data_IF_257337785168
#
_entry.id   IF_257337785168
#
_cell.length_a   1.000
_cell.length_b   1.000
_cell.length_c   1.000
_cell.angle_alpha   90.00
_cell.angle_beta   90.00
_cell.angle_gamma   90.00
#
_symmetry.space_group_name_H-M   'P 1'
#
loop_
_entity.id
_entity.type
_entity.pdbx_description
1 polymer ?
#
# COMPACT_ATOMS: atom_id res chain seq x y z
N UNK A 1 -24.29 38.98 -43.72
CA UNK A 1 -24.17 38.90 -42.25
C UNK A 1 -23.35 37.48 -42.00
N UNK A 2 -22.10 37.60 -41.78
CA UNK A 2 -21.05 36.84 -41.75
C UNK A 2 -21.42 35.74 -40.22
N UNK A 3 -21.72 35.02 -39.97
CA UNK A 3 -21.84 34.02 -38.43
C UNK A 3 -20.29 33.47 -38.52
N UNK A 4 -19.92 33.80 -36.84
CA UNK A 4 -18.66 33.56 -36.34
C UNK A 4 -17.96 32.28 -36.62
N UNK A 5 -17.03 32.06 -36.82
CA UNK A 5 -16.25 31.02 -36.71
C UNK A 5 -15.97 29.83 -35.32
N UNK A 6 -16.56 28.40 -35.48
CA UNK A 6 -16.66 27.72 -34.15
C UNK A 6 -15.25 27.47 -33.03
N UNK A 7 -14.35 28.19 -33.77
CA UNK A 7 -13.18 27.92 -32.38
C UNK A 7 -12.63 29.29 -31.44
N UNK A 8 -13.88 30.31 -31.78
CA UNK A 8 -13.16 31.70 -31.32
C UNK A 8 -13.63 32.06 -29.17
N UNK A 9 -14.32 30.87 -28.74
CA UNK A 9 -14.96 31.21 -27.58
C UNK A 9 -14.43 29.53 -27.10
N UNK A 10 -13.49 29.67 -26.65
CA UNK A 10 -12.71 29.26 -25.11
C UNK A 10 -11.81 29.44 -24.23
N UNK A 11 -11.36 30.24 -23.33
CA UNK A 11 -10.22 30.43 -22.75
C UNK A 11 -10.36 30.11 -21.41
N UNK A 12 -11.63 30.41 -20.90
CA UNK A 12 -12.38 31.09 -19.84
C UNK A 12 -12.25 29.80 -18.65
N UNK A 13 -12.64 28.53 -19.51
CA UNK A 13 -12.83 27.06 -18.70
C UNK A 13 -11.57 26.21 -17.89
N UNK A 14 -10.64 26.44 -18.28
CA UNK A 14 -9.18 26.25 -17.94
C UNK A 14 -8.66 26.67 -16.25
N UNK A 15 -9.02 27.95 -16.31
CA UNK A 15 -8.10 28.03 -14.91
C UNK A 15 -9.14 27.81 -13.83
N UNK A 16 -10.62 27.99 -14.28
CA UNK A 16 -11.70 27.51 -13.22
C UNK A 16 -11.33 26.04 -13.28
N UNK A 17 -11.10 25.53 -13.73
CA UNK A 17 -10.46 23.89 -13.62
C UNK A 17 -9.71 23.51 -12.94
N UNK A 18 -8.50 24.34 -12.91
CA UNK A 18 -7.14 24.20 -12.67
C UNK A 18 -6.91 24.64 -11.16
N UNK A 19 -8.19 25.63 -10.75
CA UNK A 19 -8.17 25.98 -9.66
C UNK A 19 -8.80 25.47 -8.17
N UNK A 20 -10.23 24.47 -8.98
CA UNK A 20 -10.78 23.50 -8.49
C UNK A 20 -9.88 22.05 -8.24
N UNK A 21 -9.15 21.89 -8.96
CA UNK A 21 -8.21 20.67 -8.91
C UNK A 21 -7.30 21.21 -7.82
N UNK A 22 -6.57 22.40 -7.30
CA UNK A 22 -5.23 22.38 -6.62
C UNK A 22 -6.93 22.43 -5.48
N UNK A 23 -7.49 23.27 -5.08
CA UNK A 23 -8.32 23.12 -4.14
C UNK A 23 -8.60 22.01 -3.83
N UNK A 24 -8.61 21.04 -4.07
CA UNK A 24 -8.64 19.49 -3.80
C UNK A 24 -7.66 18.67 -3.94
N UNK A 25 -5.99 19.17 -3.49
CA UNK A 25 -4.89 18.74 -3.57
C UNK A 25 -4.93 18.44 -1.97
N UNK A 26 -4.83 17.46 -1.66
CA UNK A 26 -4.52 16.57 -0.36
C UNK A 26 -3.22 17.53 0.34
N UNK A 27 -1.89 17.48 -1.03
CA UNK A 27 -0.92 17.88 -0.58
C UNK A 27 -0.92 19.61 -0.04
N UNK A 28 -1.93 20.34 -0.97
CA UNK A 28 -2.18 21.43 -0.45
C UNK A 28 -2.92 21.76 1.21
N UNK A 29 -3.64 21.18 1.25
CA UNK A 29 -4.17 21.15 2.28
C UNK A 29 -3.78 20.25 3.65
N UNK A 30 -3.05 19.50 3.14
CA UNK A 30 -1.87 18.73 4.33
C UNK A 30 -1.08 19.89 4.47
N UNK A 31 -0.14 20.30 3.61
CA UNK A 31 0.80 21.52 3.79
C UNK A 31 0.54 22.75 4.75
N UNK A 32 -0.64 23.37 3.73
CA UNK A 32 -1.58 24.22 5.05
C UNK A 32 -1.44 24.01 6.14
N UNK A 33 -2.20 22.50 6.79
CA UNK A 33 -2.17 22.01 8.41
C UNK A 33 -1.00 22.12 8.77
N UNK A 34 0.11 21.39 8.05
CA UNK A 34 1.01 21.09 8.67
C UNK A 34 1.86 22.76 9.23
N UNK A 35 1.92 23.79 8.03
CA UNK A 35 2.31 25.46 8.08
C UNK A 35 1.80 25.86 9.45
N UNK A 36 0.23 25.48 9.40
CA UNK A 36 -0.06 26.65 10.44
C UNK A 36 -0.09 25.42 12.21
N UNK A 37 -0.40 24.35 11.84
CA UNK A 37 0.77 23.70 13.68
C UNK A 37 1.98 24.07 13.52
N UNK A 38 3.04 24.09 12.94
CA UNK A 38 4.22 24.99 13.29
C UNK A 38 4.09 26.08 13.45
N UNK A 39 3.54 26.94 12.68
CA UNK A 39 2.93 28.44 13.43
C UNK A 39 2.40 28.66 14.14
N UNK A 40 1.32 27.88 14.79
CA UNK A 40 1.08 28.06 16.42
C UNK A 40 2.15 27.37 17.38
N UNK A 41 3.10 26.90 17.06
CA UNK A 41 4.03 26.03 18.05
C UNK A 41 5.07 27.14 17.71
N UNK A 42 5.64 28.23 16.99
CA UNK A 42 6.35 29.11 17.12
C UNK A 42 5.66 30.25 17.33
N UNK A 43 4.64 30.53 17.27
CA UNK A 43 3.94 31.66 17.91
C UNK A 43 3.53 31.34 19.35
N UNK A 44 4.18 30.17 20.34
CA UNK A 44 3.94 30.17 21.42
C UNK A 44 2.74 29.84 22.07
N UNK A 45 1.43 29.58 21.39
CA UNK A 45 0.10 29.11 21.72
C UNK A 45 -0.04 27.73 21.67
N UNK A 46 1.18 26.82 21.20
CA UNK A 46 0.83 25.48 21.81
C UNK A 46 2.61 25.22 22.58
N UNK A 47 2.25 25.39 23.95
CA UNK A 47 3.33 25.54 25.13
C UNK A 47 3.45 24.34 25.49
N UNK A 48 2.93 23.05 25.52
CA UNK A 48 2.49 21.93 25.78
C UNK A 48 3.99 21.07 25.80
N UNK A 49 5.06 20.99 26.26
CA UNK A 49 6.79 20.33 26.24
C UNK A 49 6.73 19.38 25.76
N UNK A 50 5.74 17.90 25.77
CA UNK A 50 5.70 16.94 25.13
C UNK A 50 5.33 16.94 23.84
N UNK A 51 4.26 17.79 23.23
CA UNK A 51 4.27 18.04 21.70
C UNK A 51 5.41 18.82 20.90
N UNK A 52 5.79 20.01 21.98
CA UNK A 52 7.41 20.52 21.27
C UNK A 52 8.32 19.41 21.36
N UNK A 53 8.77 18.45 22.07
CA UNK A 53 9.54 17.43 21.60
C UNK A 53 9.26 16.42 20.76
N UNK A 54 8.39 16.06 20.98
CA UNK A 54 8.20 14.64 19.92
C UNK A 54 8.02 15.20 18.85
N UNK A 55 7.20 16.46 18.31
CA UNK A 55 6.63 17.12 16.86
C UNK A 55 7.57 17.84 16.54
N UNK A 56 8.36 18.87 17.27
CA UNK A 56 9.63 20.05 16.95
C UNK A 56 10.68 19.92 17.33
N UNK A 57 11.30 19.18 17.64
CA UNK A 57 12.40 18.77 18.69
C UNK A 57 13.52 18.75 17.48
N UNK A 58 13.12 17.94 16.38
CA UNK A 58 14.24 17.86 14.96
C UNK A 58 13.54 17.64 13.99
N UNK A 59 14.25 17.92 13.04
CA UNK A 59 14.45 18.14 11.35
C UNK A 59 13.40 17.29 10.68
N UNK A 60 13.55 15.86 11.54
CA UNK A 60 13.06 14.67 10.82
C UNK A 60 11.50 14.80 11.58
N UNK A 61 10.99 15.13 12.94
CA UNK A 61 10.06 15.19 13.37
C UNK A 61 9.03 16.22 12.85
N UNK A 62 9.57 17.36 11.74
CA UNK A 62 9.02 18.11 11.02
C UNK A 62 8.47 17.15 10.05
N UNK A 63 9.57 16.47 8.88
CA UNK A 63 9.04 16.31 7.83
C UNK A 63 8.12 14.63 8.08
N UNK A 64 8.45 14.03 9.67
CA UNK A 64 7.25 12.94 10.02
C UNK A 64 5.98 13.67 9.83
N UNK A 65 5.94 14.95 10.89
CA UNK A 65 4.73 15.51 10.87
C UNK A 65 4.14 15.87 9.78
N UNK A 66 4.76 16.46 9.07
CA UNK A 66 4.05 17.02 7.67
C UNK A 66 3.53 15.70 6.56
N UNK A 67 4.61 15.18 6.59
CA UNK A 67 3.91 13.70 5.86
C UNK A 67 2.68 13.48 6.79
N UNK A 68 2.60 13.06 7.89
CA UNK A 68 1.07 12.21 8.85
C UNK A 68 0.21 13.88 8.24
N UNK A 69 0.30 14.99 8.20
CA UNK A 69 -0.70 16.23 8.02
C UNK A 69 -1.35 16.08 6.43
N UNK A 70 -0.63 15.21 5.51
CA UNK A 70 -0.48 15.39 4.14
C UNK A 70 -1.63 14.06 4.06
N UNK A 71 -1.23 12.41 4.99
CA UNK A 71 -1.79 11.72 5.05
C UNK A 71 -3.57 11.93 5.81
N UNK A 72 -3.21 12.58 6.81
CA UNK A 72 -4.64 13.02 7.74
C UNK A 72 -5.37 14.06 6.91
N UNK A 73 -4.89 14.98 5.67
CA UNK A 73 -5.81 15.68 4.81
C UNK A 73 -6.48 14.90 3.46
N UNK A 74 -5.63 13.99 2.97
CA UNK A 74 -5.41 12.90 1.89
C UNK A 74 -7.01 12.08 2.81
N UNK A 75 -6.70 11.64 3.73
CA UNK A 75 -8.32 10.61 4.94
C UNK A 75 -9.30 11.64 4.67
N UNK A 76 -8.99 12.76 5.49
CA UNK A 76 -10.56 13.98 5.18
C UNK A 76 -10.93 13.76 4.14
N UNK A 77 -10.70 14.30 3.10
CA UNK A 77 -10.85 14.52 1.73
C UNK A 77 -12.16 13.52 1.03
N UNK A 78 -11.30 12.25 1.36
CA UNK A 78 -11.68 11.05 0.91
C UNK A 78 -12.91 10.76 1.55
N UNK A 79 -12.70 10.56 3.34
CA UNK A 79 -14.36 11.03 3.79
C UNK A 79 -15.25 11.70 3.28
N UNK A 80 -15.16 12.95 3.31
CA UNK A 80 -16.02 14.29 2.60
C UNK A 80 -16.79 13.52 1.87
N UNK A 81 -15.67 12.94 0.47
CA UNK A 81 -16.51 12.46 -0.70
C UNK A 81 -17.18 11.27 -0.21
N UNK A 82 -16.41 10.31 0.28
CA UNK A 82 -17.90 9.36 0.86
C UNK A 82 -19.07 9.48 1.80
N UNK A 83 -18.96 10.23 2.90
CA UNK A 83 -20.02 10.95 3.24
C UNK A 83 -21.20 11.66 2.04
N UNK A 84 -20.73 12.04 1.28
CA UNK A 84 -21.48 12.93 0.46
C UNK A 84 -22.18 12.07 -0.90
N UNK A 85 -21.50 11.17 -1.45
CA UNK A 85 -21.84 9.92 -1.99
C UNK A 85 -22.86 9.06 -1.27
N UNK A 86 -22.37 8.72 0.05
CA UNK A 86 -23.27 7.89 0.60
C UNK A 86 -25.15 8.78 0.89
N UNK A 87 -25.02 9.91 1.37
CA UNK A 87 -26.20 10.70 1.07
C UNK A 87 -26.90 11.01 -0.15
N UNK A 88 -26.28 10.69 -0.68
CA UNK A 88 -27.15 10.15 -2.25
C UNK A 88 -27.57 9.21 -2.71
N UNK A 89 -27.05 8.07 -2.06
CA UNK A 89 -27.16 6.64 -2.46
C UNK A 89 -28.87 6.21 -2.29
N UNK A 90 -29.48 6.97 -1.27
CA UNK A 90 -30.85 6.81 -1.22
C UNK A 90 -31.83 7.46 -1.72
N UNK A 91 -31.01 8.26 -2.70
CA UNK A 91 -32.04 9.13 -3.76
C UNK A 91 -32.29 8.20 -5.00
N UNK A 92 -33.25 8.01 -4.98
CA UNK A 92 -33.82 6.92 -6.19
C UNK A 92 -33.51 8.09 -7.76
N UNK A 93 -32.47 7.47 -8.64
CA UNK A 93 -32.23 8.10 -9.78
C UNK A 93 -32.66 7.54 -10.98
N UNK A 94 -33.74 6.62 -10.96
CA UNK A 94 -34.42 6.19 -12.01
C UNK A 94 -35.34 6.09 -11.90
N UNK A 95 -36.96 6.22 -12.62
CA UNK A 95 -38.28 6.08 -12.23
C UNK A 95 -38.47 4.70 -11.78
N UNK A 96 -39.22 4.19 -10.77
CA UNK A 96 -39.66 3.21 -10.41
C UNK A 96 -40.16 1.83 -11.80
N UNK A 97 -39.71 0.77 -11.67
CA UNK A 97 -39.77 -0.09 -12.69
C UNK A 97 -41.25 -0.44 -13.16
N UNK A 98 -41.44 -0.37 -14.18
CA UNK A 98 -42.89 -0.83 -14.89
C UNK A 98 -43.23 -2.40 -14.49
N UNK A 99 -44.46 -2.42 -14.02
CA UNK A 99 -44.94 -3.93 -13.88
C UNK A 99 -44.75 -4.82 -15.23
N UNK A 100 -44.16 -5.74 -14.81
CA UNK A 100 -43.23 -6.31 -16.55
C UNK A 100 -42.09 -6.21 -17.63
N UNK A 101 -41.80 -4.88 -16.62
CA UNK A 101 -40.48 -4.87 -17.49
C UNK A 101 -40.47 -3.64 -18.76
N UNK A 102 -39.56 -3.47 -18.76
CA UNK A 102 -39.31 -2.11 -19.68
C UNK A 102 -37.94 -2.83 -20.93
N UNK A 103 -39.14 -2.64 -22.33
CA UNK A 103 -37.68 -3.17 -23.29
C UNK A 103 -36.33 -2.42 -23.28
N UNK A 104 -35.71 -3.76 -23.75
CA UNK A 104 -33.48 -3.35 -23.71
C UNK A 104 -33.61 -1.95 -24.53
N UNK A 105 -34.29 -1.53 -25.62
CA UNK A 105 -34.64 -0.68 -26.27
C UNK A 105 -34.41 1.21 -25.44
N UNK A 106 -35.28 1.08 -24.45
CA UNK A 106 -35.47 2.37 -23.82
C UNK A 106 -34.42 2.33 -22.90
N UNK A 107 -33.14 1.64 -22.60
CA UNK A 107 -31.95 1.87 -21.56
C UNK A 107 -30.86 3.14 -22.31
N UNK A 108 -31.01 3.69 -23.24
CA UNK A 108 -30.92 4.55 -23.87
C UNK A 108 -31.17 6.02 -23.15
N UNK A 109 -32.97 6.22 -22.95
CA UNK A 109 -33.60 6.99 -21.93
C UNK A 109 -33.37 6.40 -20.82
N UNK A 110 -33.17 5.60 -20.42
CA UNK A 110 -32.84 5.70 -18.82
C UNK A 110 -31.46 5.99 -18.72
N UNK A 111 -30.44 5.98 -19.22
CA UNK A 111 -29.05 6.50 -19.42
C UNK A 111 -29.16 7.41 -19.61
N UNK A 112 -29.92 8.77 -20.28
CA UNK A 112 -29.90 9.78 -20.11
C UNK A 112 -30.72 10.32 -19.65
N UNK A 113 -32.01 9.55 -17.98
CA UNK A 113 -32.51 10.23 -17.41
C UNK A 113 -31.37 10.42 -16.08
N UNK A 114 -30.00 10.00 -16.19
CA UNK A 114 -28.91 10.42 -15.32
C UNK A 114 -28.41 11.40 -15.13
N UNK A 115 -28.91 12.31 -14.51
CA UNK A 115 -28.03 13.90 -14.58
C UNK A 115 -26.76 13.91 -14.90
N UNK A 116 -26.20 14.05 -15.73
CA UNK A 116 -24.79 14.05 -16.08
C UNK A 116 -23.43 14.59 -14.98
N UNK A 117 -24.46 15.84 -14.16
CA UNK A 117 -23.76 16.40 -13.16
C UNK A 117 -23.72 15.54 -11.65
N UNK A 118 -24.29 13.71 -11.46
CA UNK A 118 -24.47 12.94 -10.98
C UNK A 118 -23.11 12.42 -10.63
N UNK A 119 -22.24 13.12 -9.93
CA UNK A 119 -20.82 12.13 -9.38
C UNK A 119 -21.18 11.17 -8.40
N UNK A 120 -20.38 9.79 -8.72
CA UNK A 120 -20.20 8.97 -7.54
C UNK A 120 -20.12 7.35 -8.23
N UNK A 121 -20.08 6.82 -7.24
CA UNK A 121 -20.04 4.90 -7.59
C UNK A 121 -21.61 4.77 -8.07
N UNK A 122 -22.95 5.00 -7.78
CA UNK A 122 -24.64 4.96 -7.82
C UNK A 122 -24.45 5.13 -9.51
N UNK A 123 -24.15 6.36 -9.67
CA UNK A 123 -24.40 7.05 -11.14
C UNK A 123 -23.61 6.14 -12.38
N UNK A 124 -22.29 6.07 -11.69
CA UNK A 124 -21.54 5.63 -13.06
C UNK A 124 -22.08 3.87 -13.24
N UNK A 125 -22.18 3.44 -11.95
CA UNK A 125 -22.50 2.16 -12.25
C UNK A 125 -23.41 1.70 -13.22
N UNK A 126 -24.47 2.49 -12.15
CA UNK A 126 -25.64 2.71 -13.46
C UNK A 126 -25.95 3.07 -14.94
N UNK A 127 -25.18 4.43 -15.01
CA UNK A 127 -24.46 4.30 -16.55
C UNK A 127 -23.72 3.48 -17.33
N UNK A 128 -22.88 2.88 -16.67
CA UNK A 128 -21.80 1.48 -17.21
C UNK A 128 -22.87 0.56 -17.70
N UNK A 129 -23.62 -0.50 -16.43
CA UNK A 129 -24.26 -1.23 -16.42
C UNK A 129 -25.91 -0.82 -17.66
N UNK A 130 -26.25 0.04 -17.95
CA UNK A 130 -27.24 0.79 -18.77
C UNK A 130 -26.44 0.68 -20.13
N UNK A 131 -25.58 1.30 -20.45
CA UNK A 131 -24.67 0.89 -21.45
C UNK A 131 -24.49 0.16 -22.01
N UNK A 132 -24.34 -1.59 -21.00
CA UNK A 132 -24.12 -2.63 -21.61
C UNK A 132 -25.26 -2.75 -22.50
N UNK A 133 -26.23 -2.75 -21.97
CA UNK A 133 -27.62 -3.15 -22.23
C UNK A 133 -28.06 -2.04 -23.99
N UNK A 134 -27.89 -1.07 -23.97
CA UNK A 134 -27.57 -0.17 -25.26
C UNK A 134 -26.77 -1.16 -26.58
N UNK A 135 -25.49 -1.60 -25.73
CA UNK A 135 -24.40 -2.08 -27.06
C UNK A 135 -24.62 -3.53 -27.20
N UNK A 136 -25.43 -4.07 -26.17
CA UNK A 136 -25.60 -5.74 -26.77
C UNK A 136 -27.26 -5.35 -27.47
N UNK A 137 -28.25 -4.54 -26.90
CA UNK A 137 -29.53 -4.99 -27.39
C UNK A 137 -30.64 -5.49 -26.34
N UNK A 138 -29.68 -6.66 -25.32
CA UNK A 138 -29.85 -6.95 -24.71
C UNK A 138 -29.88 -7.33 -23.06
N UNK A 139 -30.94 -7.72 -22.07
CA UNK A 139 -30.16 -7.73 -20.64
C UNK A 139 -29.79 -8.84 -20.02
N UNK A 140 -29.57 -9.87 -21.07
CA UNK A 140 -29.55 -11.51 -20.70
C UNK A 140 -27.86 -11.14 -19.59
N UNK A 141 -27.06 -10.50 -19.41
CA UNK A 141 -25.98 -10.35 -18.77
C UNK A 141 -25.87 -9.49 -18.02
N UNK A 142 -26.71 -8.94 -17.65
CA UNK A 142 -26.72 -7.53 -17.02
C UNK A 142 -26.32 -7.82 -15.55
N UNK A 143 -27.24 -9.00 -15.09
CA UNK A 143 -26.68 -9.13 -13.77
C UNK A 143 -25.00 -9.42 -13.82
N UNK A 144 -24.48 -10.47 -14.19
CA UNK A 144 -23.04 -10.77 -14.23
C UNK A 144 -22.65 -9.51 -14.22
N UNK A 145 -22.76 -8.28 -15.17
CA UNK A 145 -22.23 -6.90 -15.73
C UNK A 145 -22.34 -6.27 -14.62
N UNK A 146 -23.48 -5.81 -13.89
CA UNK A 146 -23.24 -5.51 -12.08
C UNK A 146 -22.11 -6.32 -11.01
N UNK A 147 -21.92 -7.82 -11.07
CA UNK A 147 -21.62 -8.39 -10.44
C UNK A 147 -19.73 -7.68 -10.91
N UNK A 148 -19.74 -7.90 -12.00
CA UNK A 148 -17.80 -7.49 -12.40
C UNK A 148 -18.12 -5.77 -12.27
N UNK A 149 -19.18 -5.46 -12.56
CA UNK A 149 -18.55 -3.94 -11.64
C UNK A 149 -18.37 -3.55 -10.62
N UNK A 150 -19.44 -4.14 -9.70
CA UNK A 150 -18.58 -4.27 -8.04
C UNK A 150 -17.99 -4.93 -7.27
N UNK A 151 -16.95 -5.71 -8.76
CA UNK A 151 -15.76 -5.86 -8.49
C UNK A 151 -15.00 -5.13 -8.86
N UNK A 152 -15.18 -4.39 -9.81
CA UNK A 152 -14.51 -3.49 -10.39
C UNK A 152 -14.08 -2.12 -9.54
N UNK A 153 -15.22 -2.02 -9.38
CA UNK A 153 -15.06 -0.77 -7.97
C UNK A 153 -14.59 -0.95 -6.46
N UNK A 154 -14.77 -2.55 -6.19
CA UNK A 154 -14.12 -2.58 -4.98
C UNK A 154 -12.26 -2.69 -5.25
N UNK A 155 -12.36 -2.86 -6.66
CA UNK A 155 -10.68 -2.66 -7.05
C UNK A 155 -10.24 -1.26 -6.85
N UNK A 156 -11.11 -0.43 -7.86
CA UNK A 156 -10.67 1.06 -7.75
C UNK A 156 -10.81 1.38 -6.48
N UNK A 157 -11.31 1.45 -5.26
CA UNK A 157 -11.96 2.44 -4.10
C UNK A 157 -10.31 1.31 -3.41
N UNK A 158 -9.81 0.30 -3.10
CA UNK A 158 -8.52 -0.11 -2.65
C UNK A 158 -7.35 0.60 -3.55
N UNK A 159 -7.62 1.08 -4.91
CA UNK A 159 -6.01 1.25 -5.17
C UNK A 159 -6.25 3.20 -4.97
N UNK A 160 -7.18 3.61 -4.98
CA UNK A 160 -6.76 4.85 -4.30
C UNK A 160 -6.57 5.26 -3.25
N UNK A 161 -6.13 4.34 -2.21
CA UNK A 161 -5.30 4.53 -1.21
C UNK A 161 -3.85 4.68 -0.90
N UNK A 162 -3.49 4.67 -3.10
CA UNK A 162 -2.01 4.67 -2.64
C UNK A 162 -1.26 5.28 -2.00
N UNK A 163 -1.40 7.04 -2.45
CA UNK A 163 -0.85 7.98 -1.45
C UNK A 163 -0.55 7.57 -0.01
N UNK A 164 -1.96 6.96 0.41
CA UNK A 164 -2.10 7.72 2.03
C UNK A 164 -1.06 5.88 2.74
N UNK A 165 -1.01 5.10 1.90
CA UNK A 165 -0.14 3.69 2.00
C UNK A 165 1.32 4.01 1.79
N UNK A 166 1.65 4.85 0.84
CA UNK A 166 3.27 5.34 0.62
C UNK A 166 3.41 5.81 2.07
N UNK A 167 2.58 7.02 2.42
CA UNK A 167 3.38 8.33 3.48
C UNK A 167 2.95 7.03 4.80
N UNK A 168 2.20 6.19 5.32
CA UNK A 168 2.38 4.98 6.07
C UNK A 168 3.01 4.49 6.19
N UNK A 169 4.01 3.77 5.33
CA UNK A 169 5.11 3.43 5.20
C UNK A 169 6.86 4.05 5.21
N UNK A 170 6.38 5.30 4.22
CA UNK A 170 7.46 6.24 4.70
C UNK A 170 7.82 6.88 5.83
N UNK A 171 6.48 7.14 6.89
CA UNK A 171 7.19 7.91 8.06
C UNK A 171 7.71 6.89 8.97
N UNK A 172 7.52 5.45 9.29
CA UNK A 172 8.54 4.65 9.76
C UNK A 172 9.89 4.64 9.35
N UNK A 173 9.83 4.95 8.07
CA UNK A 173 11.07 4.67 7.21
C UNK A 173 12.12 6.24 7.50
N UNK A 174 11.73 7.41 7.86
CA UNK A 174 11.98 8.38 8.48
C UNK A 174 12.21 8.75 9.89
N UNK A 175 11.76 7.63 10.49
CA UNK A 175 12.39 7.49 12.31
C UNK A 175 13.15 6.90 12.23
N UNK A 176 13.38 5.51 11.57
CA UNK A 176 14.61 4.80 10.97
C UNK A 176 16.15 5.94 10.70
N UNK A 177 15.55 6.41 9.90
CA UNK A 177 16.86 7.46 9.83
C UNK A 177 16.80 8.79 10.77
N UNK A 178 16.16 8.93 11.96
CA UNK A 178 15.97 9.75 12.87
C UNK A 178 17.19 9.17 13.72
N UNK A 179 16.77 7.80 14.06
CA UNK A 179 17.68 6.98 14.78
C UNK A 179 18.94 6.88 14.63
N UNK A 180 19.06 6.81 13.17
CA UNK A 180 20.98 6.46 12.99
C UNK A 180 21.48 8.22 12.74
N UNK A 181 20.72 9.05 12.61
CA UNK A 181 21.20 10.54 12.82
C UNK A 181 21.60 10.66 14.17
N UNK A 182 20.40 10.60 15.26
CA UNK A 182 20.58 10.72 16.58
C UNK A 182 21.74 9.92 17.36
N UNK A 183 21.66 8.42 16.99
CA UNK A 183 23.14 7.77 17.20
C UNK A 183 24.62 7.97 16.86
N UNK A 184 24.27 9.10 15.57
CA UNK A 184 25.57 9.32 15.03
C UNK A 184 25.69 10.93 15.55
N UNK A 185 25.10 11.41 16.07
CA UNK A 185 25.33 12.73 16.65
C UNK A 185 25.78 11.99 18.16
N UNK A 186 25.71 10.91 19.20
CA UNK A 186 25.52 10.95 19.79
C UNK A 186 27.23 9.99 19.73
N UNK A 187 27.26 9.34 19.05
CA UNK A 187 29.07 8.93 18.55
C UNK A 187 30.16 9.98 18.89
N UNK A 188 29.53 11.17 17.82
CA UNK A 188 30.29 12.10 17.98
C UNK A 188 30.94 13.16 18.76
N UNK A 189 29.95 13.30 20.12
CA UNK A 189 30.06 13.68 21.62
C UNK A 189 30.75 12.52 22.18
N UNK A 190 31.44 11.58 21.45
CA UNK A 190 31.92 10.77 22.55
C UNK A 190 33.64 11.19 21.97
N UNK A 191 33.90 12.05 21.40
CA UNK A 191 35.30 12.32 21.09
C UNK A 191 36.16 12.08 22.28
N UNK A 192 37.47 11.55 22.43
CA UNK A 192 38.77 11.65 23.16
C UNK A 192 38.66 13.44 23.98
N UNK A 193 38.57 14.20 23.42
CA UNK A 193 38.40 15.62 23.82
C UNK A 193 37.43 16.10 24.55
N UNK A 194 36.39 15.34 24.77
CA UNK A 194 35.10 15.69 24.97
C UNK A 194 34.25 14.48 25.90
N UNK A 195 35.59 13.71 26.58
CA UNK A 195 34.68 12.66 27.42
C UNK A 195 33.75 13.10 28.64
N UNK A 196 33.69 14.41 29.07
CA UNK A 196 32.98 14.73 30.22
C UNK A 196 31.20 15.37 29.58
N UNK A 197 31.43 15.40 28.02
CA UNK A 197 29.89 15.71 27.62
C UNK A 197 29.10 14.26 27.68
N UNK A 198 28.83 13.68 28.57
CA UNK A 198 27.80 12.42 28.93
C UNK A 198 26.28 13.10 28.21
N UNK A 199 26.56 14.83 28.43
CA UNK A 199 24.65 15.45 28.42
C UNK A 199 24.74 15.33 26.19
N UNK A 200 25.57 15.35 25.73
CA UNK A 200 25.36 15.35 23.96
C UNK A 200 24.94 14.11 23.83
N UNK A 201 25.38 12.77 24.87
CA UNK A 201 25.56 11.81 24.19
C UNK A 201 24.05 11.32 24.37
N UNK A 202 23.03 11.74 25.55
CA UNK A 202 22.24 11.33 26.33
C UNK A 202 21.22 12.59 25.27
N UNK A 203 21.39 13.47 24.23
CA UNK A 203 20.66 14.35 23.91
C UNK A 203 20.45 13.55 22.68
N UNK A 204 21.87 13.17 21.80
CA UNK A 204 21.46 12.52 20.64
C UNK A 204 20.46 11.02 20.57
N UNK A 205 20.76 10.33 21.66
CA UNK A 205 20.27 9.05 22.10
C UNK A 205 18.68 9.48 22.62
N UNK A 206 18.14 10.83 22.76
CA UNK A 206 17.04 10.97 23.00
C UNK A 206 16.70 11.61 21.48
N UNK A 207 17.06 12.29 21.07
CA UNK A 207 16.72 12.07 19.38
C UNK A 207 16.19 11.12 18.97
N UNK A 208 17.36 10.13 18.72
CA UNK A 208 17.34 8.63 17.85
C UNK A 208 15.83 7.86 18.54
N UNK A 209 15.82 8.02 19.61
CA UNK A 209 14.18 7.18 20.34
C UNK A 209 12.99 8.39 20.27
N UNK A 210 13.13 9.48 20.74
CA UNK A 210 12.35 10.41 19.99
C UNK A 210 11.36 10.53 18.75
N UNK A 211 12.18 10.31 18.13
CA UNK A 211 11.96 10.28 16.66
C UNK A 211 11.50 8.96 15.97
N UNK A 212 11.75 7.93 16.15
CA UNK A 212 11.18 6.45 16.10
C UNK A 212 10.10 6.45 16.82
N UNK A 213 10.09 6.54 17.63
CA UNK A 213 8.67 6.65 18.94
C UNK A 213 7.68 7.88 18.57
N UNK A 214 7.93 8.72 17.66
CA UNK A 214 6.75 9.74 16.81
C UNK A 214 6.44 9.22 15.56
N UNK A 215 7.39 8.82 15.10
CA UNK A 215 7.41 7.83 13.59
C UNK A 215 6.43 6.67 13.76
N UNK A 216 6.11 5.73 14.55
CA UNK A 216 5.39 4.79 14.85
C UNK A 216 4.20 5.12 15.62
N UNK A 217 3.88 6.00 16.25
CA UNK A 217 3.03 6.56 16.58
C UNK A 217 1.83 6.85 15.71
N UNK A 218 2.12 7.76 15.08
CA UNK A 218 1.57 9.03 13.31
C UNK A 218 1.15 7.64 12.60
N UNK A 219 2.00 6.63 12.53
CA UNK A 219 1.98 5.68 11.32
C UNK A 219 0.57 4.83 12.31
N UNK A 220 0.12 4.55 13.13
CA UNK A 220 -0.56 3.97 13.42
C UNK A 220 -1.90 4.48 13.70
N UNK A 221 -1.44 6.17 14.10
CA UNK A 221 -3.02 6.41 13.91
C UNK A 221 -3.42 6.46 12.59
N UNK A 222 -2.35 6.68 11.59
CA UNK A 222 -2.86 6.90 9.78
C UNK A 222 -3.39 5.38 9.81
N UNK A 223 -2.97 4.09 10.23
CA UNK A 223 -3.17 3.47 9.68
C UNK A 223 -4.52 2.50 10.02
N UNK A 224 -4.84 3.12 11.49
CA UNK A 224 -6.14 2.76 11.78
C UNK A 224 -7.14 3.79 11.29
N UNK A 225 -6.96 4.82 11.39
CA UNK A 225 -7.79 5.62 10.28
C UNK A 225 -8.21 5.24 8.83
N UNK A 226 -7.06 5.14 8.14
CA UNK A 226 -7.26 4.23 6.76
C UNK A 226 -8.30 3.13 7.31
N UNK A 227 -7.96 1.91 7.67
CA UNK A 227 -8.57 1.16 8.05
C UNK A 227 -10.25 1.74 8.43
N UNK A 228 -10.22 1.97 9.49
CA UNK A 228 -11.46 2.40 9.79
C UNK A 228 -12.28 2.86 7.94
N UNK A 229 -11.54 4.19 7.10
CA UNK A 229 -12.25 4.38 6.13
C UNK A 229 -12.40 3.84 5.07
N UNK A 230 -11.42 2.38 4.85
CA UNK A 230 -11.44 1.51 3.93
C UNK A 230 -12.84 0.52 4.40
N UNK A 231 -13.10 0.64 5.66
CA UNK A 231 -14.50 -0.15 6.22
C UNK A 231 -15.42 0.38 6.12
N UNK A 232 -15.69 1.78 5.81
CA UNK A 232 -16.70 3.03 6.00
C UNK A 232 -17.24 2.90 4.25
N UNK A 233 -16.14 2.90 3.53
CA UNK A 233 -15.69 2.57 2.03
C UNK A 233 -16.41 1.40 1.19
N UNK A 234 -16.54 0.31 2.05
CA UNK A 234 -16.84 -1.32 1.77
C UNK A 234 -17.87 -1.56 2.14
N UNK A 235 -18.34 -0.73 3.02
CA UNK A 235 -20.16 -0.66 3.10
C UNK A 235 -20.93 0.20 2.59
N UNK A 236 -20.62 1.32 2.02
CA UNK A 236 -21.02 2.17 1.01
C UNK A 236 -20.84 1.78 -0.22
N UNK A 237 -19.64 0.71 -0.84
CA UNK A 237 -19.98 -0.17 -2.17
C UNK A 237 -21.23 -1.09 -1.70
N UNK A 238 -21.34 -2.17 -0.95
CA UNK A 238 -22.62 -2.70 -0.59
C UNK A 238 -23.95 -2.45 -0.80
N UNK A 239 -23.84 -1.31 -0.22
CA UNK A 239 -24.89 0.17 -0.02
C UNK A 239 -25.40 0.13 -1.81
N UNK A 240 -24.21 0.70 -2.62
CA UNK A 240 -24.41 1.14 -3.54
C UNK A 240 -24.49 -0.50 -4.87
N UNK A 241 -23.94 -1.39 -4.46
CA UNK A 241 -24.28 -2.80 -4.76
C UNK A 241 -26.35 -2.75 -4.85
N UNK A 242 -26.20 -2.74 -3.65
CA UNK A 242 -27.96 -3.02 -3.55
C UNK A 242 -28.73 -2.61 -3.97
N UNK A 243 -28.84 -0.62 -3.96
CA UNK A 243 -29.50 -0.35 -4.91
C UNK A 243 -28.71 -0.14 -6.29
N UNK A 244 -28.28 -0.54 -7.24
CA UNK A 244 -28.17 -0.71 -8.04
C UNK A 244 -28.36 -1.87 -8.55
N UNK A 245 -28.63 -3.28 -7.65
CA UNK A 245 -29.33 -4.36 -8.20
C UNK A 245 -31.10 -3.97 -8.41
N UNK A 246 -31.64 -3.13 -7.14
CA UNK A 246 -32.49 -2.98 -6.87
C UNK A 246 -33.35 -2.41 -8.20
N UNK A 247 -32.31 -1.01 -8.74
CA UNK A 247 -32.67 -0.48 -9.91
C UNK A 247 -32.93 -1.35 -11.17
N UNK A 248 -31.88 -2.20 -11.14
CA UNK A 248 -31.95 -2.68 -12.58
C UNK A 248 -32.28 -4.34 -12.56
N UNK A 249 -31.95 -4.74 -11.94
CA UNK A 249 -32.53 -5.87 -11.57
C UNK A 249 -34.02 -6.40 -11.68
N UNK A 250 -34.41 -7.08 -12.70
CA UNK A 250 -35.94 -7.90 -13.18
C UNK A 250 -36.21 -6.18 -14.05
N UNK A 251 -35.59 -4.99 -14.22
CA UNK A 251 -36.17 -3.96 -14.69
C UNK A 251 -36.32 -4.06 -16.32
N UNK A 252 -35.74 -4.94 -16.44
CA UNK A 252 -35.78 -5.60 -18.28
C UNK A 252 -36.56 -6.92 -18.67
N UNK A 253 -37.37 -6.67 -19.23
CA UNK A 253 -37.67 -8.12 -19.72
C UNK A 253 -36.66 -9.09 -20.34
N UNK A 254 -36.63 -10.00 -19.64
CA UNK A 254 -35.76 -11.11 -19.61
C UNK A 254 -36.64 -12.13 -21.15
N UNK A 255 -35.43 -12.30 -22.11
CA UNK A 255 -36.01 -13.55 -23.09
C UNK A 255 -36.75 -14.66 -22.79
N UNK A 256 -36.38 -15.04 -21.74
CA UNK A 256 -36.67 -16.23 -21.33
C UNK A 256 -38.04 -16.47 -20.56
N UNK A 257 -38.95 -15.64 -20.07
CA UNK A 257 -40.05 -15.93 -18.96
C UNK A 257 -41.42 -16.08 -20.15
N UNK A 258 -41.98 -17.32 -20.04
CA UNK A 258 -43.34 -17.70 -20.04
C UNK A 258 -44.26 -16.87 -21.49
N UNK A 259 -44.50 -18.18 -22.28
CA UNK A 259 -44.42 -18.03 -23.87
C UNK A 259 -43.88 -17.31 -24.70
N UNK A 260 -42.42 -17.37 -24.49
CA UNK A 260 -41.43 -16.26 -24.92
C UNK A 260 -40.77 -17.39 -26.36
N UNK A 261 -40.84 -18.68 -26.24
CA UNK A 261 -40.51 -19.55 -27.63
C UNK A 261 -40.61 -19.07 -28.46
N UNK A 262 -42.40 -18.61 -28.68
CA UNK A 262 -42.23 -17.60 -30.39
C UNK A 262 -41.86 -16.02 -30.01
N UNK A 263 -41.93 -15.41 -29.34
CA UNK A 263 -41.05 -13.96 -28.64
C UNK A 263 -39.60 -14.21 -29.10
N UNK A 264 -39.16 -15.09 -28.43
CA UNK A 264 -37.27 -15.17 -28.39
C UNK A 264 -37.72 -15.80 -29.85
N UNK A 265 -37.68 -16.18 -31.24
CA UNK A 265 -37.81 -16.55 -31.89
C UNK A 265 -38.21 -15.56 -33.38
N UNK A 266 -39.44 -14.74 -32.79
CA UNK A 266 -39.87 -13.27 -33.53
C UNK A 266 -38.16 -12.22 -33.36
N UNK A 267 -38.00 -12.48 -32.03
CA UNK A 267 -37.22 -11.12 -31.44
C UNK A 267 -35.42 -12.02 -32.15
N UNK A 268 -35.02 -13.01 -32.16
CA UNK A 268 -33.99 -13.83 -32.98
C UNK A 268 -34.21 -13.34 -34.05
N UNK A 269 -35.53 -13.45 -35.03
CA UNK A 269 -35.37 -12.69 -36.35
C UNK A 269 -35.41 -11.47 -36.42
N UNK A 270 -36.01 -10.32 -35.70
CA UNK A 270 -35.24 -9.00 -35.57
C UNK A 270 -34.12 -8.54 -35.10
N UNK A 271 -33.63 -9.13 -34.18
CA UNK A 271 -31.62 -9.06 -33.98
C UNK A 271 -30.77 -9.63 -35.15
N UNK A 272 -31.65 -10.93 -35.95
CA UNK A 272 -31.06 -11.26 -36.91
C UNK A 272 -30.96 -10.24 -38.74
N UNK A 273 -32.37 -9.65 -38.01
CA UNK A 273 -32.59 -8.81 -39.33
C UNK A 273 -31.79 -8.02 -39.23
N UNK A 274 -32.10 -7.13 -38.04
CA UNK A 274 -30.84 -6.03 -37.70
C UNK A 274 -29.36 -5.94 -37.60
N UNK A 275 -28.76 -7.26 -37.30
CA UNK A 275 -27.63 -7.56 -37.94
C UNK A 275 -27.16 -7.50 -39.26
N UNK A 276 -28.33 -8.20 -40.10
CA UNK A 276 -28.70 -8.22 -41.14
C UNK A 276 -27.91 -6.86 -41.92
N UNK A 277 -28.92 -6.25 -41.42
CA UNK A 277 -29.37 -4.92 -41.89
C UNK A 277 -28.10 -4.01 -41.72
N UNK A 278 -27.26 -4.16 -40.28
CA UNK A 278 -26.23 -3.32 -40.34
C UNK A 278 -24.85 -3.67 -40.73
N UNK A 279 -24.90 -5.65 -41.14
CA UNK A 279 -23.73 -6.12 -42.06
C UNK A 279 -24.08 -5.58 -43.27
N UNK A 280 -25.10 -5.50 -44.00
CA UNK A 280 -25.30 -4.69 -45.63
C UNK A 280 -24.92 -3.47 -45.45
N UNK A 281 -25.07 -2.31 -44.28
CA UNK A 281 -25.20 -1.05 -44.36
C UNK A 281 -23.30 -0.73 -44.20
N UNK A 282 -22.70 -1.57 -43.33
CA UNK A 282 -21.72 -1.87 -42.85
C UNK A 282 -20.60 -2.16 -44.42
N UNK A 283 -21.76 -3.66 -45.14
CA UNK A 283 -21.01 -3.43 -46.70
C UNK A 283 -21.12 -2.82 -47.42
N UNK A 284 -22.29 -1.64 -47.54
CA UNK A 284 -22.15 -0.82 -48.62
C UNK A 284 -21.71 0.47 -48.32
N UNK A 285 -20.86 0.74 -46.90
CA UNK A 285 -19.79 1.65 -46.82
C UNK A 285 -18.74 1.32 -46.74
N UNK A 286 -18.16 -0.08 -46.61
CA UNK A 286 -17.27 -0.99 -47.02
C UNK A 286 -17.06 -0.97 -48.25
N UNK A 287 -17.84 -1.62 -49.04
CA UNK A 287 -18.09 -0.70 -50.64
C UNK A 287 -17.86 0.45 -51.33
N UNK A 288 -17.98 1.64 -50.87
CA UNK A 288 -18.16 2.84 -50.46
C UNK A 288 -16.61 3.46 -50.53
N UNK A 289 -16.58 2.88 -49.05
CA UNK A 289 -14.92 3.57 -49.19
C UNK A 289 -13.64 2.79 -50.21
N UNK A 290 -13.89 1.28 -50.23
CA UNK A 290 -12.95 0.65 -51.15
C UNK A 290 -13.36 1.12 -52.69
N UNK A 291 -14.62 1.64 -53.21
CA UNK A 291 -14.93 2.63 -54.54
C UNK A 291 -13.62 3.68 -54.48
N UNK A 292 -14.02 4.64 -53.43
CA UNK A 292 -13.46 5.76 -52.93
C UNK A 292 -11.52 5.78 -52.86
N UNK A 293 -11.52 4.57 -52.07
CA UNK A 293 -9.64 4.05 -52.13
C UNK A 293 -9.34 3.70 -53.14
N UNK A 294 -9.90 2.58 -53.83
CA UNK A 294 -9.86 2.42 -55.18
C UNK A 294 -9.46 3.83 -56.41
N UNK A 295 -10.71 4.54 -56.20
CA UNK A 295 -10.87 5.38 -57.17
C UNK A 295 -9.53 6.38 -57.11
N UNK A 296 -9.10 6.93 -56.11
CA UNK A 296 -7.98 7.51 -55.53
C UNK A 296 -6.60 6.53 -55.86
N UNK A 297 -6.58 5.68 -55.61
CA UNK A 297 -5.40 4.66 -55.44
C UNK A 297 -4.92 4.75 -56.81
N UNK A 298 -6.04 4.03 -57.64
CA UNK A 298 -5.77 3.99 -59.05
C UNK A 298 -4.58 5.11 -59.88
N UNK A 299 -5.91 6.41 -59.18
CA UNK A 299 -5.18 7.65 -59.72
C UNK A 299 -3.70 8.13 -59.35
N UNK A 300 -3.52 7.46 -58.09
CA UNK A 300 -2.27 7.64 -57.34
C UNK A 300 -0.91 6.81 -58.14
N UNK A 301 -1.65 5.75 -58.06
CA UNK A 301 -0.48 4.81 -58.99
C UNK A 301 -0.16 4.96 -60.30
N UNK A 302 -1.29 5.80 -60.72
CA UNK A 302 -0.99 6.26 -62.14
C UNK A 302 -0.17 7.52 -62.30
N UNK A 303 -0.05 7.78 -61.33
CA UNK A 303 0.85 9.28 -61.35
C UNK A 303 2.32 9.17 -60.53
N UNK A 304 2.62 7.94 -59.62
CA UNK A 304 4.20 8.38 -59.25
C UNK A 304 4.24 6.12 -59.58
N UNK A 305 5.45 6.37 -60.57
CA UNK A 305 5.95 5.06 -60.73
C UNK A 305 6.41 4.37 -59.61
N UNK A 306 5.48 3.83 -58.66
CA UNK A 306 5.86 3.08 -57.40
C UNK A 306 5.97 1.80 -56.76
N UNK A 307 6.99 0.79 -58.12
CA UNK A 307 6.42 -0.69 -57.73
C UNK A 307 8.11 -0.37 -56.50
N UNK A 308 8.99 0.12 -56.88
CA UNK A 308 10.07 0.24 -56.44
C UNK A 308 10.44 0.44 -54.93
N UNK A 309 9.22 1.79 -54.20
CA UNK A 309 9.24 2.15 -53.54
C UNK A 309 8.48 1.25 -52.57
N UNK A 310 7.18 0.54 -52.84
CA UNK A 310 6.61 -0.53 -52.09
C UNK A 310 7.19 -1.58 -51.98
N UNK A 311 7.82 -1.92 -52.58
CA UNK A 311 8.82 -3.08 -52.28
C UNK A 311 10.33 -3.14 -51.15
N UNK A 312 10.58 -1.84 -51.67
CA UNK A 312 11.79 -1.68 -50.37
C UNK A 312 11.23 -0.99 -48.95
N UNK A 313 9.60 -0.31 -48.89
CA UNK A 313 9.55 0.04 -48.13
C UNK A 313 8.52 -1.23 -46.76
N UNK A 314 7.91 -2.17 -47.61
CA UNK A 314 7.64 -3.59 -46.98
C UNK A 314 8.89 -4.30 -46.69
N UNK A 315 9.78 -4.29 -47.30
CA UNK A 315 11.32 -4.96 -46.99
C UNK A 315 11.59 -4.66 -45.16
N UNK A 316 11.87 -2.90 -45.76
CA UNK A 316 12.24 -1.81 -44.53
C UNK A 316 11.15 -2.42 -43.40
N UNK A 317 10.01 -2.48 -43.46
CA UNK A 317 9.13 -2.57 -42.26
C UNK A 317 9.23 -3.79 -42.09
N UNK A 318 9.16 -4.66 -42.77
CA UNK A 318 9.49 -6.48 -42.06
C UNK A 318 11.14 -6.55 -41.16
N UNK A 319 12.23 -5.90 -42.07
CA UNK A 319 13.11 -5.89 -41.31
C UNK A 319 13.34 -5.22 -39.85
N UNK A 320 12.46 -3.78 -39.65
CA UNK A 320 12.13 -2.72 -38.30
C UNK A 320 11.28 -3.96 -37.96
N UNK A 321 10.13 -4.56 -38.00
CA UNK A 321 9.57 -5.16 -37.25
C UNK A 321 9.91 -6.64 -36.80
N UNK A 322 10.88 -7.26 -37.97
CA UNK A 322 12.02 -8.65 -37.35
C UNK A 322 12.66 -8.16 -36.03
N UNK A 323 13.29 -6.79 -36.46
CA UNK A 323 14.67 -6.48 -35.90
C UNK A 323 13.72 -5.73 -34.04
N UNK A 324 12.40 -5.60 -33.85
CA UNK A 324 11.59 -4.72 -32.92
C UNK A 324 11.18 -6.33 -32.11
N UNK A 325 10.81 -6.86 -32.69
CA UNK A 325 10.35 -8.21 -32.21
C UNK A 325 11.61 -9.08 -31.14
N UNK A 326 12.45 -9.24 -32.20
CA UNK A 326 13.60 -9.77 -32.02
C UNK A 326 14.24 -9.00 -30.67
N UNK A 327 14.58 -7.91 -30.61
CA UNK A 327 15.01 -7.17 -29.80
C UNK A 327 14.03 -6.97 -28.40
N UNK A 328 12.81 -7.36 -28.37
CA UNK A 328 11.94 -6.92 -27.37
C UNK A 328 11.64 -8.28 -27.55
N UNK A 329 11.61 -9.14 -27.60
CA UNK A 329 11.92 -10.70 -26.90
C UNK A 329 13.14 -11.03 -26.29
N UNK A 330 14.43 -10.11 -26.73
CA UNK A 330 15.93 -10.30 -25.84
C UNK A 330 15.81 -9.88 -24.59
N UNK A 331 14.72 -8.29 -24.75
CA UNK A 331 14.50 -7.35 -23.49
C UNK A 331 13.90 -7.90 -22.23
N UNK A 332 12.82 -8.70 -22.71
CA UNK A 332 12.02 -9.79 -22.33
C UNK A 332 12.96 -10.97 -21.72
N UNK A 333 13.87 -11.65 -21.89
CA UNK A 333 14.83 -12.44 -21.91
C UNK A 333 15.35 -11.70 -20.91
N UNK A 334 15.90 -10.99 -20.70
CA UNK A 334 17.26 -10.28 -19.97
C UNK A 334 16.15 -10.08 -18.66
N UNK A 335 15.26 -9.13 -18.68
CA UNK A 335 14.30 -8.99 -17.24
C UNK A 335 13.88 -10.04 -17.17
N UNK A 336 13.77 -11.45 -17.51
CA UNK A 336 13.17 -12.45 -16.84
C UNK A 336 14.28 -13.21 -15.61
N UNK A 337 15.46 -13.28 -16.84
CA UNK A 337 16.76 -13.62 -16.25
C UNK A 337 17.19 -13.02 -15.07
N UNK A 338 17.55 -11.70 -15.23
CA UNK A 338 17.25 -10.73 -14.00
C UNK A 338 16.35 -10.59 -12.99
N UNK A 339 15.32 -11.18 -12.92
CA UNK A 339 14.27 -11.18 -12.07
C UNK A 339 14.14 -12.86 -11.58
N UNK A 340 14.87 -13.75 -12.23
CA UNK A 340 15.67 -15.19 -11.51
C UNK A 340 16.62 -14.93 -10.79
N UNK A 341 17.33 -14.37 -11.01
CA UNK A 341 18.94 -13.90 -9.97
C UNK A 341 18.07 -13.17 -8.93
N UNK A 342 17.79 -12.54 -9.08
CA UNK A 342 17.09 -11.56 -7.74
C UNK A 342 16.41 -12.00 -6.67
N UNK A 343 15.62 -12.76 -7.35
CA UNK A 343 14.87 -13.71 -6.17
C UNK A 343 15.17 -15.44 -6.27
N UNK A 344 16.86 -15.69 -6.88
CA UNK A 344 17.33 -16.89 -6.20
C UNK A 344 18.51 -15.85 -5.06
N UNK A 345 18.87 -14.84 -5.78
CA UNK A 345 19.91 -14.07 -4.57
C UNK A 345 18.93 -13.53 -3.09
N UNK A 346 17.85 -13.41 -3.17
CA UNK A 346 16.53 -12.82 -1.95
C UNK A 346 16.23 -14.22 -1.48
N UNK A 347 16.10 -15.76 -2.24
CA UNK A 347 16.16 -16.81 -1.03
C UNK A 347 17.50 -17.15 -0.57
N UNK A 348 18.52 -17.19 -1.25
CA UNK A 348 20.14 -17.08 -0.42
C UNK A 348 20.31 -16.19 0.79
N UNK A 349 20.05 -15.16 0.58
CA UNK A 349 19.94 -14.40 1.63
C UNK A 349 18.70 -14.38 2.93
N UNK A 350 18.37 -14.72 2.49
CA UNK A 350 16.76 -15.15 3.31
C UNK A 350 17.18 -16.69 4.13
N UNK A 351 17.94 -17.59 3.44
CA UNK A 351 18.36 -18.92 3.81
C UNK A 351 19.76 -18.64 4.92
N UNK A 352 20.63 -17.85 4.72
CA UNK A 352 21.69 -17.06 5.28
C UNK A 352 21.36 -16.46 6.17
N UNK A 353 20.32 -15.49 6.85
CA UNK A 353 19.23 -15.21 7.45
C UNK A 353 18.77 -15.90 8.66
N UNK A 354 17.89 -17.41 8.21
CA UNK A 354 17.63 -18.72 8.94
C UNK A 354 18.76 -19.18 9.77
N UNK A 355 19.70 -19.29 8.68
CA UNK A 355 21.33 -19.60 9.66
C UNK A 355 21.55 -19.09 10.56
N UNK A 356 21.89 -18.01 10.49
CA UNK A 356 21.95 -16.73 11.59
C UNK A 356 21.34 -17.02 13.01
N UNK A 357 19.95 -16.98 12.51
CA UNK A 357 18.87 -16.81 13.50
C UNK A 357 19.05 -17.99 14.42
N UNK A 358 18.87 -19.48 13.84
CA UNK A 358 19.63 -20.62 14.50
C UNK A 358 20.90 -21.11 15.32
N UNK A 359 22.12 -19.93 14.45
CA UNK A 359 22.97 -20.28 15.58
C UNK A 359 22.84 -19.27 16.71
N UNK A 360 22.21 -17.93 16.51
CA UNK A 360 21.76 -17.34 17.31
C UNK A 360 20.88 -18.02 18.75
N UNK A 361 19.78 -18.85 17.96
CA UNK A 361 18.78 -19.46 19.04
C UNK A 361 20.11 -20.47 19.70
N UNK A 362 20.79 -21.24 19.25
CA UNK A 362 21.73 -22.55 19.73
C UNK A 362 22.40 -21.62 20.87
N UNK A 363 23.22 -20.45 20.72
CA UNK A 363 24.19 -19.68 21.22
C UNK A 363 23.21 -19.05 22.82
N UNK A 364 21.87 -18.33 22.56
CA UNK A 364 20.85 -17.65 23.53
C UNK A 364 20.84 -19.42 24.46
N UNK A 365 20.30 -20.36 24.05
CA UNK A 365 19.47 -21.40 24.69
C UNK A 365 21.45 -22.16 25.84
N UNK A 366 22.68 -22.21 24.82
CA UNK A 366 23.41 -22.24 25.98
C UNK A 366 24.06 -21.19 27.06
N UNK A 367 23.85 -19.93 26.62
CA UNK A 367 23.87 -18.68 27.72
C UNK A 367 23.03 -18.82 28.93
N UNK A 368 21.58 -19.79 28.60
CA UNK A 368 20.53 -19.87 29.34
C UNK A 368 20.66 -20.55 30.31
N UNK A 369 21.80 -22.34 29.64
CA UNK A 369 22.28 -23.45 30.49
C UNK A 369 23.24 -22.55 31.38
N UNK A 370 24.11 -22.08 30.92
CA UNK A 370 25.42 -21.22 31.79
C UNK A 370 24.81 -20.63 32.89
N UNK A 371 23.65 -19.67 32.41
CA UNK A 371 22.99 -18.79 33.35
C UNK A 371 22.36 -19.61 34.16
N UNK A 372 21.61 -20.95 34.42
CA UNK A 372 21.14 -22.03 34.93
C UNK A 372 22.01 -22.61 36.17
N UNK A 373 23.38 -22.97 35.27
CA UNK A 373 24.30 -23.56 35.92
C UNK A 373 24.76 -22.75 37.14
N UNK A 374 24.87 -21.03 37.32
CA UNK A 374 25.45 -20.06 37.74
C UNK A 374 24.68 -19.91 39.02
N UNK A 375 23.30 -19.97 38.60
CA UNK A 375 21.85 -20.00 39.65
C UNK A 375 22.08 -20.52 40.71
N UNK A 376 22.43 -22.02 40.15
CA UNK A 376 22.36 -23.33 41.00
C UNK A 376 23.66 -23.27 42.16
N UNK A 377 24.79 -22.57 41.31
CA UNK A 377 25.79 -22.80 42.39
C UNK A 377 26.08 -21.87 43.08
N UNK A 378 25.53 -20.41 42.54
CA UNK A 378 25.06 -19.57 43.84
C UNK A 378 23.92 -20.06 44.92
N UNK A 379 23.27 -21.24 44.38
CA UNK A 379 22.39 -21.48 45.46
C UNK A 379 22.85 -23.06 46.53
N UNK A 380 23.83 -23.31 46.11
CA UNK A 380 24.91 -24.26 46.94
C UNK A 380 25.69 -23.57 47.82
N UNK A 381 26.05 -22.25 47.07
CA UNK A 381 27.20 -21.67 47.99
C UNK A 381 26.16 -20.54 49.56
N UNK A 382 25.29 -20.71 49.07
CA UNK A 382 24.18 -20.06 50.21
C UNK A 382 23.76 -21.11 51.28
N UNK A 383 23.65 -22.27 50.68
CA UNK A 383 23.37 -23.34 51.47
C UNK A 383 24.65 -23.52 52.11
N UNK A 384 25.87 -23.82 51.87
CA UNK A 384 27.31 -23.90 52.12
C UNK A 384 27.36 -22.93 53.68
N UNK A 385 26.78 -21.65 52.92
CA UNK A 385 27.15 -20.50 54.05
C UNK A 385 26.09 -20.51 55.31
N UNK A 386 24.92 -21.25 55.20
CA UNK A 386 23.81 -21.26 56.21
C UNK A 386 24.93 -22.56 57.07
N UNK A 387 25.14 -23.72 56.56
CA UNK A 387 25.80 -24.49 57.02
C UNK A 387 27.49 -24.68 58.08
N UNK A 388 27.56 -23.20 57.43
CA UNK A 388 28.88 -22.60 57.97
C UNK A 388 28.59 -21.81 59.32
N UNK A 389 27.11 -21.09 59.49
CA UNK A 389 27.10 -20.28 60.26
C UNK A 389 26.12 -21.01 61.87
N UNK A 390 26.05 -22.23 61.15
CA UNK A 390 24.95 -23.14 61.73
C UNK A 390 26.18 -24.28 62.65
N UNK A 391 27.36 -24.29 61.68
CA UNK A 391 28.63 -25.28 62.72
C UNK A 391 29.39 -23.90 63.34
N UNK A 392 29.64 -22.65 63.05
CA UNK A 392 30.23 -21.51 63.75
C UNK A 392 29.36 -21.48 65.05
N UNK A 393 28.23 -21.22 65.05
CA UNK A 393 27.35 -21.62 66.30
C UNK A 393 27.34 -22.30 66.89
N UNK A 394 27.58 -23.66 66.61
CA UNK A 394 27.68 -25.03 67.19
C UNK A 394 28.86 -25.05 68.16
N UNK A 395 30.50 -24.69 67.29
CA UNK A 395 31.55 -24.37 67.84
C UNK A 395 31.83 -23.43 68.85
N UNK A 396 30.76 -22.07 68.30
CA UNK A 396 30.86 -21.08 69.50
C UNK A 396 30.16 -21.80 71.19
N UNK A 397 29.70 -22.89 70.98
CA UNK A 397 28.97 -23.51 72.04
C UNK A 397 29.87 -24.63 73.10
N UNK A 398 31.36 -25.19 71.88
CA UNK A 398 31.51 -26.04 72.86
C UNK A 398 33.22 -25.91 72.32
N UNK A 399 33.32 -25.14 73.06
CA UNK A 399 34.90 -24.63 73.56
C UNK A 399 35.80 -25.08 72.57
N UNK A 400 36.04 -25.84 71.49
CA UNK A 400 37.13 -26.38 70.33
C UNK A 400 37.01 -25.51 68.97
N UNK A 401 37.82 -24.38 69.47
CA UNK A 401 38.04 -23.65 68.23
C UNK A 401 39.25 -23.95 67.35
N UNK A 402 40.35 -24.54 67.86
CA UNK A 402 41.56 -24.84 67.25
C UNK A 402 41.38 -25.76 66.20
N UNK A 403 41.03 -26.57 66.64
CA UNK A 403 40.38 -27.77 65.78
C UNK A 403 39.84 -27.86 64.44
N UNK A 404 38.80 -26.50 64.80
CA UNK A 404 38.21 -26.28 63.60
C UNK A 404 38.61 -25.18 62.47
N UNK A 405 39.96 -24.35 62.84
CA UNK A 405 40.21 -23.53 62.08
C UNK A 405 41.35 -24.12 60.80
N UNK A 406 41.56 -25.21 61.37
CA UNK A 406 42.45 -26.18 60.25
C UNK A 406 41.59 -26.92 59.56
N UNK A 407 40.43 -26.97 59.66
CA UNK A 407 39.43 -27.48 58.07
C UNK A 407 39.12 -26.46 58.40
N UNK A 408 38.63 -25.47 58.60
CA UNK A 408 38.07 -24.68 57.72
C UNK A 408 39.35 -23.73 56.37
N UNK A 409 40.44 -23.54 56.78
CA UNK A 409 41.70 -23.12 56.23
C UNK A 409 41.81 -23.95 55.22
N UNK A 410 41.62 -25.76 54.93
CA UNK A 410 41.44 -26.37 53.77
C UNK A 410 40.11 -26.40 52.95
N UNK A 411 38.64 -26.43 53.71
CA UNK A 411 37.73 -25.75 52.75
C UNK A 411 38.00 -24.72 52.22
N UNK A 412 38.06 -23.50 52.72
CA UNK A 412 38.42 -22.12 51.90
C UNK A 412 39.50 -22.67 50.93
N UNK A 413 40.46 -23.05 51.18
CA UNK A 413 41.59 -23.21 49.78
C UNK A 413 41.16 -24.27 49.08
N UNK A 414 40.36 -25.03 49.21
CA UNK A 414 39.75 -25.95 48.13
C UNK A 414 38.06 -25.28 47.46
N UNK A 415 37.73 -24.31 47.87
CA UNK A 415 36.94 -23.76 47.14
C UNK A 415 37.38 -22.53 46.39
N UNK A 416 38.83 -21.46 46.76
CA UNK A 416 39.52 -20.97 46.08
C UNK A 416 39.93 -21.71 44.64
N UNK A 417 40.39 -23.02 44.94
CA UNK A 417 41.15 -23.36 43.62
C UNK A 417 39.83 -24.29 42.73
N UNK A 418 38.48 -24.20 43.28
CA UNK A 418 37.31 -24.80 42.54
C UNK A 418 37.12 -23.29 41.69
N UNK A 419 37.10 -22.45 42.18
CA UNK A 419 36.48 -21.02 41.94
C UNK A 419 37.60 -20.64 41.09
N UNK A 420 38.57 -20.94 40.90
CA UNK A 420 39.91 -20.39 40.15
C UNK A 420 39.96 -20.78 39.00
N UNK A 421 39.49 -22.85 38.61
CA UNK A 421 39.49 -23.40 37.58
C UNK A 421 37.88 -23.48 36.85
N UNK A 422 36.93 -22.93 37.84
CA UNK A 422 35.96 -22.05 36.97
C UNK A 422 36.22 -21.18 36.08
N UNK A 423 36.85 -20.49 36.38
CA UNK A 423 37.21 -18.74 36.18
C UNK A 423 38.05 -19.02 34.61
N UNK A 424 38.83 -19.98 34.87
CA UNK A 424 39.87 -20.67 33.77
C UNK A 424 39.06 -21.49 32.75
N UNK A 425 37.74 -21.71 32.83
CA UNK A 425 37.21 -22.57 31.69
C UNK A 425 36.32 -21.41 30.83
N UNK A 426 35.93 -20.65 31.93
CA UNK A 426 34.84 -19.15 31.66
C UNK A 426 35.98 -18.59 30.41
N UNK A 427 37.37 -18.51 30.82
CA UNK A 427 38.33 -17.93 30.11
C UNK A 427 39.15 -18.50 28.79
N UNK A 428 39.16 -19.70 28.74
CA UNK A 428 39.03 -20.76 27.71
C UNK A 428 37.75 -20.13 26.81
N UNK A 429 36.85 -20.49 26.95
CA UNK A 429 35.24 -19.89 26.30
C UNK A 429 35.50 -19.31 25.45
N UNK A 430 36.14 -17.47 25.89
CA UNK A 430 36.20 -16.60 25.56
C UNK A 430 37.15 -16.28 24.83
N UNK A 431 38.49 -17.17 24.33
CA UNK A 431 39.24 -17.62 23.63
C UNK A 431 38.95 -18.00 22.12
N UNK A 432 38.34 -19.22 21.84
CA UNK A 432 37.72 -19.60 20.95
C UNK A 432 36.92 -18.87 20.31
N UNK A 433 35.85 -17.95 21.31
CA UNK A 433 34.63 -17.43 19.84
C UNK A 433 35.33 -15.79 19.46
N UNK A 434 36.83 -16.01 19.60
CA UNK A 434 37.00 -14.41 18.76
C UNK A 434 37.83 -14.78 17.83
N UNK A 435 38.21 -16.15 16.74
CA UNK A 435 38.74 -16.54 16.15
C UNK A 435 37.71 -17.13 14.83
N UNK A 436 36.71 -16.83 14.65
CA UNK A 436 35.76 -17.21 13.99
C UNK A 436 34.84 -16.02 12.84
#
# INVERSE_FOLDING_TARGET
MSSPLPWESQPVSKLSSLSALLLRSPLLWGGAMSFTFFALIHAGVITNALVIRYLAGHWVEYVETAMFCVGLAFLGLHVENLVRQRRRVGEPLLEPAADGGVDPSEATRLAASIPTAAVGYLPRRLREALDLVVRTGTADDLENHLKYLSDLDASRASQGYGLVRFVIWAIPIMGFLGTVIGITEAIACLSPTQLDNISGVVAGLGTAFDTTAQALGLSMILMFLQFMIEKYEQRLLGDVDDAAWAALAGRFQALGGGDGAALAVARLGETLGRGTARLLEAQEQAWASLERTATVGVRTLLEESGGAIRESLTAALDESLATWTTSFARTQDELAARREDRWAAAAESLAAAVRGLEQRHDAIERQTTAIAGVVEATRDITALERSLDANLATVASTGRFEETLATLSAAVQLLAARAADQARDVHAIRRTGKAA
#
